data_IF_396289661074
#
_entry.id   IF_396289661074
#
_cell.length_a   1.000
_cell.length_b   1.000
_cell.length_c   1.000
_cell.angle_alpha   90.00
_cell.angle_beta   90.00
_cell.angle_gamma   90.00
#
_symmetry.space_group_name_H-M   'P 1'
#
loop_
_entity.id
_entity.type
_entity.pdbx_description
1 polymer ?
#
# COMPACT_ATOMS: atom_id res chain seq x y z
N UNK A 1 -4.60 -59.08 -18.21
CA UNK A 1 -3.89 -56.91 -18.07
C UNK A 1 -3.59 -56.87 -16.16
N UNK A 2 -2.34 -56.38 -16.91
CA UNK A 2 -1.86 -54.98 -15.86
C UNK A 2 -2.14 -54.18 -15.99
N UNK A 3 -2.46 -53.81 -14.19
CA UNK A 3 -3.09 -52.49 -14.12
C UNK A 3 -1.65 -51.94 -13.54
N UNK A 4 -0.84 -50.99 -14.31
CA UNK A 4 0.15 -50.32 -13.75
C UNK A 4 -1.02 -49.00 -12.87
N UNK A 5 -0.93 -48.88 -11.71
CA UNK A 5 -1.45 -48.40 -10.87
C UNK A 5 0.10 -46.77 -10.88
N UNK A 6 -0.08 -46.05 -11.65
CA UNK A 6 0.66 -45.06 -11.76
C UNK A 6 -0.03 -43.49 -10.90
N UNK A 7 0.01 -43.42 -9.87
CA UNK A 7 -0.37 -42.55 -9.21
C UNK A 7 1.01 -41.62 -8.23
N UNK A 8 2.10 -41.47 -9.41
CA UNK A 8 2.83 -40.46 -8.62
C UNK A 8 2.60 -38.99 -8.55
N UNK A 9 2.68 -38.99 -7.28
CA UNK A 9 2.87 -37.66 -6.74
C UNK A 9 3.05 -36.02 -7.58
N UNK A 10 1.74 -35.45 -7.66
CA UNK A 10 1.81 -33.72 -8.10
C UNK A 10 1.43 -32.57 -7.54
N UNK A 11 1.21 -32.96 -5.97
CA UNK A 11 0.80 -32.28 -5.28
C UNK A 11 1.97 -31.48 -4.25
N UNK A 12 2.84 -31.66 -4.20
CA UNK A 12 3.98 -30.82 -3.19
C UNK A 12 4.75 -29.51 -3.92
N UNK A 13 4.40 -29.16 -5.02
CA UNK A 13 5.04 -27.97 -5.86
C UNK A 13 4.47 -26.15 -5.39
N UNK A 14 3.40 -26.49 -5.23
CA UNK A 14 2.03 -25.29 -4.23
C UNK A 14 2.92 -24.62 -3.59
N UNK A 15 2.59 -25.28 -2.33
CA UNK A 15 3.12 -24.83 -0.87
C UNK A 15 4.23 -24.31 -0.72
N UNK A 16 5.45 -24.08 -1.04
CA UNK A 16 6.89 -23.49 -1.21
C UNK A 16 6.54 -22.21 -1.64
N UNK A 17 5.95 -22.58 -2.74
CA UNK A 17 5.81 -20.68 -3.88
C UNK A 17 5.13 -19.77 -2.49
N UNK A 18 3.89 -20.66 -2.41
CA UNK A 18 2.81 -19.58 -1.41
C UNK A 18 4.12 -18.66 -0.05
N UNK A 19 4.31 -19.61 0.68
CA UNK A 19 5.10 -19.51 1.59
C UNK A 19 6.12 -18.80 1.65
N UNK A 20 7.35 -18.81 0.50
CA UNK A 20 7.77 -17.68 0.09
C UNK A 20 7.31 -16.07 -0.13
N UNK A 21 6.35 -16.78 -0.98
CA UNK A 21 5.80 -14.91 -1.31
C UNK A 21 5.40 -14.10 0.15
N UNK A 22 4.63 -15.20 0.74
CA UNK A 22 4.08 -14.47 2.27
C UNK A 22 5.55 -13.82 3.10
N UNK A 23 6.18 -15.12 3.43
CA UNK A 23 7.70 -14.44 4.09
C UNK A 23 8.48 -13.45 3.44
N UNK A 24 8.42 -13.08 1.96
CA UNK A 24 9.58 -11.75 1.34
C UNK A 24 8.21 -10.46 1.57
N UNK A 25 6.62 -10.61 1.85
CA UNK A 25 6.10 -9.27 2.24
C UNK A 25 6.01 -9.07 3.79
N UNK A 26 6.55 -9.32 4.32
CA UNK A 26 6.73 -8.94 5.47
C UNK A 26 7.64 -7.84 5.64
N UNK A 27 7.24 -7.00 6.97
CA UNK A 27 7.77 -5.44 7.27
C UNK A 27 7.64 -4.38 6.79
N UNK A 28 8.67 -3.12 6.75
CA UNK A 28 8.46 -2.07 5.87
C UNK A 28 9.14 -2.06 4.54
N UNK A 29 8.11 -0.92 3.74
CA UNK A 29 8.34 -0.44 2.58
C UNK A 29 8.29 0.48 2.51
N UNK A 30 8.87 1.02 1.78
CA UNK A 30 9.16 2.59 1.22
C UNK A 30 8.68 2.59 -0.23
N UNK A 31 7.59 3.14 -0.60
CA UNK A 31 6.95 3.19 -1.81
C UNK A 31 6.76 4.41 -2.76
N UNK A 32 7.50 3.73 -4.01
CA UNK A 32 7.34 5.43 -4.87
C UNK A 32 6.18 6.41 -5.06
N UNK A 33 6.73 7.45 -4.66
CA UNK A 33 5.15 8.95 -4.24
C UNK A 33 4.39 9.02 -5.40
N UNK A 34 3.27 8.80 -4.82
CA UNK A 34 1.98 9.12 -6.20
C UNK A 34 2.38 10.65 -6.87
N UNK A 35 2.42 10.91 -7.69
CA UNK A 35 2.55 12.28 -8.12
C UNK A 35 1.67 13.26 -9.52
N UNK A 36 1.08 14.09 -9.28
CA UNK A 36 0.14 14.74 -9.68
C UNK A 36 0.12 16.05 -10.26
N UNK A 37 0.06 16.69 -11.19
CA UNK A 37 -0.14 17.99 -11.05
C UNK A 37 -1.44 18.29 -11.60
N UNK A 38 -2.09 19.05 -10.55
CA UNK A 38 -3.77 19.49 -10.98
C UNK A 38 -4.22 20.78 -11.28
N UNK A 39 -3.14 21.38 -11.50
CA UNK A 39 -3.09 22.82 -12.56
C UNK A 39 -1.31 22.96 -13.00
N UNK A 40 -1.37 23.88 -13.54
CA UNK A 40 0.53 24.34 -13.64
C UNK A 40 1.11 25.28 -12.57
N UNK A 41 0.19 25.25 -11.80
CA UNK A 41 1.28 26.00 -10.05
C UNK A 41 0.37 25.11 -8.93
N UNK A 42 -0.12 23.97 -9.26
CA UNK A 42 -0.46 23.20 -7.96
C UNK A 42 -0.13 21.56 -8.14
N UNK A 43 0.67 21.57 -7.20
CA UNK A 43 1.28 19.98 -7.48
C UNK A 43 1.36 19.24 -6.23
N UNK A 44 0.40 17.89 -6.74
CA UNK A 44 0.28 17.15 -5.75
C UNK A 44 0.99 15.70 -5.52
N UNK A 45 1.43 15.53 -4.11
CA UNK A 45 2.39 13.64 -4.08
C UNK A 45 1.78 13.36 -2.99
N UNK A 46 1.60 12.13 -3.02
CA UNK A 46 1.34 11.13 -1.50
C UNK A 46 2.67 10.50 -1.85
N UNK A 47 3.35 10.46 -0.19
CA UNK A 47 5.00 9.63 0.04
C UNK A 47 3.61 8.70 0.58
N UNK A 48 4.00 7.27 0.79
CA UNK A 48 3.78 5.65 1.07
C UNK A 48 4.68 5.23 1.94
N UNK A 49 4.42 4.67 3.13
CA UNK A 49 5.10 3.49 3.91
C UNK A 49 4.61 2.86 4.29
N UNK A 50 4.74 1.51 3.79
CA UNK A 50 3.67 0.06 4.16
C UNK A 50 4.57 -0.59 4.73
N UNK A 51 3.40 -1.39 6.28
CA UNK A 51 3.83 -2.23 7.07
C UNK A 51 3.12 -3.54 7.10
N UNK A 52 3.90 -4.75 6.44
CA UNK A 52 2.91 -5.39 6.68
C UNK A 52 3.81 -6.68 7.47
N UNK A 53 2.42 -7.31 8.56
CA UNK A 53 2.79 -7.87 10.02
C UNK A 53 2.38 -9.44 9.88
N UNK A 54 2.74 -10.28 10.42
CA UNK A 54 2.90 -11.78 10.35
C UNK A 54 1.41 -12.10 10.63
N UNK A 55 1.03 -11.75 11.14
CA UNK A 55 -0.08 -12.21 12.16
C UNK A 55 -1.77 -11.55 11.13
N UNK A 56 -1.06 -10.94 10.02
CA UNK A 56 -2.12 -10.42 8.98
C UNK A 56 -2.64 -9.04 9.37
N UNK A 57 -2.09 -8.19 10.27
CA UNK A 57 -2.10 -6.66 10.39
C UNK A 57 -1.10 -5.65 9.58
N UNK A 58 -1.74 -5.12 8.85
CA UNK A 58 -0.75 -3.79 8.00
C UNK A 58 -1.09 -2.78 8.07
N UNK A 59 -0.21 -1.73 7.78
CA UNK A 59 -0.79 -0.03 7.92
C UNK A 59 0.01 0.17 6.88
N UNK A 60 -0.22 1.78 6.42
CA UNK A 60 0.08 2.52 5.62
C UNK A 60 0.42 4.02 5.99
N UNK A 61 1.10 4.22 6.31
CA UNK A 61 1.64 5.88 6.59
C UNK A 61 1.81 5.84 5.58
N UNK A 62 0.51 7.77 4.99
CA UNK A 62 0.57 8.19 3.80
C UNK A 62 0.58 9.71 4.56
N UNK A 63 1.66 10.58 4.23
CA UNK A 63 1.91 11.71 3.80
C UNK A 63 1.40 12.36 2.23
N UNK A 64 0.36 13.22 2.40
CA UNK A 64 -0.45 14.17 1.49
C UNK A 64 0.30 15.60 1.31
N UNK A 65 1.09 15.93 0.62
CA UNK A 65 1.25 17.24 0.73
C UNK A 65 0.76 18.16 -0.92
N UNK A 66 0.43 19.20 -0.91
CA UNK A 66 -0.61 19.98 -1.65
C UNK A 66 0.80 21.65 -1.93
N UNK A 67 1.79 21.48 -2.62
CA UNK A 67 2.55 22.56 -3.25
C UNK A 67 1.79 23.39 -4.03
N UNK A 68 1.75 24.92 -3.67
CA UNK A 68 1.14 26.00 -4.73
C UNK A 68 2.41 26.72 -4.49
N UNK A 69 3.05 27.06 -5.69
CA UNK A 69 4.00 28.10 -5.99
C UNK A 69 5.40 27.65 -4.56
N UNK A 70 5.50 28.84 -3.62
CA UNK A 70 6.74 28.80 -2.61
C UNK A 70 5.60 27.97 -1.17
N UNK A 71 4.76 27.61 -1.17
CA UNK A 71 3.75 27.39 -0.25
C UNK A 71 3.37 25.30 -0.20
N UNK A 72 3.54 24.95 1.01
CA UNK A 72 2.93 23.69 1.20
C UNK A 72 2.09 23.54 2.10
N UNK A 73 1.08 22.42 2.22
CA UNK A 73 0.09 22.26 2.93
C UNK A 73 0.26 20.31 2.71
N UNK A 74 0.51 19.90 4.16
CA UNK A 74 0.48 18.40 4.50
C UNK A 74 -0.57 18.16 5.36
N UNK A 75 -0.71 16.96 5.38
CA UNK A 75 -0.49 15.89 6.29
C UNK A 75 -0.73 14.65 6.35
N UNK A 76 -0.68 14.30 7.43
CA UNK A 76 0.07 12.24 7.42
C UNK A 76 -1.21 11.85 8.24
N UNK A 77 -1.30 10.72 7.92
CA UNK A 77 -2.18 9.30 8.54
C UNK A 77 -1.54 7.93 8.27
N UNK A 78 -2.15 7.59 9.57
CA UNK A 78 -2.06 5.98 9.41
C UNK A 78 -3.62 5.47 8.95
N UNK A 79 -3.05 4.79 8.52
CA UNK A 79 -4.43 3.78 7.42
C UNK A 79 -4.16 2.50 8.24
N UNK A 80 -4.94 1.53 9.02
CA UNK A 80 -4.67 0.21 9.56
C UNK A 80 -5.82 -0.51 9.11
N UNK A 81 -5.62 -1.78 8.98
CA UNK A 81 -6.62 -3.30 8.94
C UNK A 81 -5.80 -4.11 8.37
N UNK A 82 -6.43 -5.34 8.01
CA UNK A 82 -6.01 -6.71 7.72
C UNK A 82 -5.17 -6.68 6.09
N UNK A 83 -4.12 -7.49 5.91
CA UNK A 83 -3.74 -7.86 4.78
C UNK A 83 -3.60 -9.54 4.82
N UNK A 84 -3.85 -9.71 3.59
CA UNK A 84 -3.65 -11.33 3.16
C UNK A 84 -2.96 -10.87 1.67
N UNK A 85 -2.25 -12.52 1.19
CA UNK A 85 -1.84 -12.35 -0.01
C UNK A 85 -2.77 -14.12 -0.43
N UNK A 86 -3.39 -13.96 -1.55
CA UNK A 86 -3.82 -14.84 -1.96
C UNK A 86 -3.64 -14.98 -3.45
N UNK A 87 -2.89 -16.32 -3.97
CA UNK A 87 -2.78 -16.77 -5.61
C UNK A 87 -2.25 -15.54 -5.87
N UNK A 88 -1.06 -14.72 -5.75
CA UNK A 88 -0.57 -13.81 -6.19
C UNK A 88 -1.36 -12.57 -5.61
N UNK A 89 -2.45 -12.06 -5.38
CA UNK A 89 -2.95 -11.48 -5.49
C UNK A 89 -2.86 -10.80 -3.62
N UNK A 90 -2.73 -9.78 -3.16
CA UNK A 90 -2.51 -9.15 -2.27
C UNK A 90 -3.90 -8.28 -1.78
N UNK A 91 -4.43 -8.39 -1.08
CA UNK A 91 -6.06 -7.81 -0.56
C UNK A 91 -5.43 -6.94 0.87
N UNK A 92 -5.75 -6.08 1.33
CA UNK A 92 -5.84 -5.26 2.34
C UNK A 92 -6.82 -4.41 1.82
N UNK A 93 -7.55 -4.05 3.47
CA UNK A 93 -8.58 -3.70 4.38
C UNK A 93 -8.38 -2.69 5.19
N UNK A 94 -8.62 -1.45 5.13
CA UNK A 94 -8.63 0.02 5.62
C UNK A 94 -10.07 -0.38 6.49
N UNK A 95 -9.60 -0.57 7.70
CA UNK A 95 -10.77 -0.29 8.75
C UNK A 95 -10.18 0.99 10.20
N UNK A 96 -8.94 1.35 10.10
CA UNK A 96 -8.98 2.40 10.93
C UNK A 96 -8.34 3.42 10.60
N UNK A 97 -8.40 4.90 10.31
CA UNK A 97 -7.62 5.62 10.33
C UNK A 97 -7.39 6.54 12.13
N UNK A 98 -6.26 7.08 11.20
CA UNK A 98 -5.69 8.24 12.77
C UNK A 98 -4.61 9.14 11.79
N UNK A 99 -5.17 10.45 12.14
CA UNK A 99 -4.19 11.60 11.63
C UNK A 99 -2.46 11.92 13.15
N UNK A 100 -1.69 11.93 12.27
CA UNK A 100 -0.43 11.44 12.80
C UNK A 100 0.18 12.88 13.04
N UNK A 101 0.16 13.62 11.83
CA UNK A 101 0.43 14.63 12.34
C UNK A 101 0.17 16.12 10.83
N UNK A 102 0.55 17.03 11.06
CA UNK A 102 -0.68 18.41 10.22
C UNK A 102 1.02 19.35 9.98
N UNK A 103 0.63 19.90 8.55
CA UNK A 103 1.44 21.08 8.52
C UNK A 103 0.35 22.49 9.44
N UNK A 104 1.48 23.19 9.91
CA UNK A 104 1.29 24.57 10.73
C UNK A 104 0.17 25.17 10.32
N UNK A 105 0.14 24.99 8.54
CA UNK A 105 -0.96 26.21 7.85
C UNK A 105 -2.13 25.18 7.93
N UNK A 106 -2.03 24.46 8.20
CA UNK A 106 -3.99 23.64 8.53
C UNK A 106 -4.30 24.17 9.46
N UNK A 107 -3.52 24.41 10.50
CA UNK A 107 -4.04 24.94 11.47
C UNK A 107 -4.50 26.38 11.19
N UNK A 108 -4.26 27.05 10.61
CA UNK A 108 -4.51 28.70 10.15
C UNK A 108 -6.20 28.55 9.48
N UNK A 109 -6.45 27.69 8.53
CA UNK A 109 -7.75 27.33 8.02
C UNK A 109 -8.77 26.78 9.13
N UNK A 110 -9.90 27.98 9.24
CA UNK A 110 -10.58 27.42 9.84
C UNK A 110 -12.01 26.28 9.78
N UNK A 111 -12.22 26.16 8.78
CA UNK A 111 -12.72 24.95 8.68
C UNK A 111 -11.61 24.08 7.12
N UNK A 112 -10.27 23.59 7.53
CA UNK A 112 -10.12 23.00 7.01
C UNK A 112 -10.33 21.13 7.86
N UNK A 113 -11.01 20.38 7.24
CA UNK A 113 -11.16 18.95 8.02
C UNK A 113 -10.30 17.71 7.00
N UNK A 114 -8.96 17.69 7.83
CA UNK A 114 -8.51 16.41 7.10
C UNK A 114 -9.33 14.91 6.89
N UNK A 115 -10.19 14.70 7.53
CA UNK A 115 -11.14 13.71 7.97
C UNK A 115 -11.73 13.64 6.37
N UNK A 116 -12.11 14.68 6.29
CA UNK A 116 -13.61 14.79 5.02
C UNK A 116 -12.87 15.12 3.83
N UNK A 117 -11.32 15.52 3.14
CA UNK A 117 -10.43 15.50 2.44
C UNK A 117 -10.35 14.24 2.51
N UNK A 118 -9.78 13.08 3.78
CA UNK A 118 -9.42 11.76 2.75
C UNK A 118 -10.56 11.31 2.93
N UNK A 119 -11.56 11.16 3.40
CA UNK A 119 -12.72 10.50 2.73
C UNK A 119 -13.45 10.85 1.29
N UNK A 120 -13.28 12.32 0.88
CA UNK A 120 -13.26 12.26 -0.52
C UNK A 120 -12.41 11.73 -1.22
N UNK A 121 -11.00 11.85 -0.95
CA UNK A 121 -9.91 11.26 -1.92
C UNK A 121 -10.08 9.54 -1.77
N UNK A 122 -10.41 9.36 -1.18
CA UNK A 122 -10.44 7.66 -0.63
C UNK A 122 -11.09 7.02 -1.21
N UNK A 123 -12.37 7.46 -1.73
CA UNK A 123 -13.76 7.34 -2.85
C UNK A 123 -13.01 7.17 -4.41
N UNK A 124 -11.70 7.76 -4.85
CA UNK A 124 -11.06 7.71 -5.50
C UNK A 124 -9.77 7.56 -6.53
N UNK A 125 -8.85 7.96 -5.19
CA UNK A 125 -7.51 7.21 -5.12
C UNK A 125 -6.25 6.73 -4.50
N UNK A 126 -7.08 6.25 -3.12
CA UNK A 126 -7.10 5.10 -2.46
C UNK A 126 -8.21 4.43 -1.58
N UNK A 127 -8.62 3.03 -2.56
CA UNK A 127 -10.17 3.07 -1.68
C UNK A 127 -9.66 1.67 -0.28
N UNK A 128 -10.34 2.06 0.75
CA UNK A 128 -10.67 1.53 1.78
C UNK A 128 -10.51 0.06 1.60
N UNK A 129 -10.36 -0.99 0.54
CA UNK A 129 -10.62 -2.18 -0.05
C UNK A 129 -9.61 -2.59 -1.37
N UNK A 130 -8.39 -2.83 -1.56
CA UNK A 130 -7.57 -2.46 -2.26
C UNK A 130 -7.38 -3.99 -2.51
N UNK A 131 -7.09 -4.33 -3.84
CA UNK A 131 -6.62 -5.49 -4.72
C UNK A 131 -5.35 -5.42 -5.62
N UNK A 132 -4.11 -6.08 -5.34
CA UNK A 132 -3.14 -5.78 -6.29
C UNK A 132 -2.20 -7.27 -6.49
N UNK A 133 -2.58 -7.46 -7.56
CA UNK A 133 -1.34 -8.21 -8.54
C UNK A 133 0.15 -8.14 -8.11
N UNK A 134 0.58 -9.40 -7.41
CA UNK A 134 1.84 -8.85 -7.41
C UNK A 134 2.76 -9.20 -8.39
N UNK A 135 3.76 -8.35 -9.18
CA UNK A 135 4.54 -8.70 -10.33
C UNK A 135 5.59 -8.77 -9.70
N UNK A 136 6.54 -8.28 -8.75
CA UNK A 136 7.43 -8.58 -8.39
C UNK A 136 7.88 -8.82 -6.90
N UNK A 137 8.37 -9.81 -6.11
CA UNK A 137 8.39 -9.24 -4.64
C UNK A 137 9.33 -10.31 -4.23
N UNK A 138 10.27 -9.67 -3.69
CA UNK A 138 11.90 -10.21 -3.20
C UNK A 138 11.96 -9.52 -2.02
N UNK A 139 13.20 -9.68 -0.73
CA UNK A 139 13.74 -9.20 0.13
C UNK A 139 14.13 -7.22 -0.18
N UNK A 140 14.02 -7.43 -1.20
CA UNK A 140 14.60 -5.65 -1.30
C UNK A 140 13.68 -4.81 -1.93
N UNK A 141 12.76 -5.69 -3.61
CA UNK A 141 11.93 -5.36 -3.93
C UNK A 141 10.27 -5.58 -3.83
N UNK A 142 9.37 -4.82 -4.09
CA UNK A 142 8.24 -5.43 -4.06
C UNK A 142 7.20 -4.46 -5.03
N UNK A 143 7.23 -5.15 -6.14
CA UNK A 143 6.33 -4.23 -7.17
C UNK A 143 4.93 -4.95 -7.40
N UNK A 144 3.74 -3.93 -7.53
CA UNK A 144 2.13 -4.50 -7.92
C UNK A 144 1.62 -3.64 -9.22
N UNK A 145 0.45 -4.06 -9.33
CA UNK A 145 -0.52 -3.26 -10.27
C UNK A 145 -1.74 -3.37 -9.19
N UNK A 146 -2.22 -2.17 -9.14
CA UNK A 146 -3.74 -2.32 -8.55
C UNK A 146 -4.36 -2.74 -9.46
N UNK A 147 -5.78 -3.46 -9.16
CA UNK A 147 -6.71 -4.41 -10.15
C UNK A 147 -7.86 -3.12 -10.68
N UNK A 148 -7.70 -2.06 -9.51
CA UNK A 148 -9.21 -0.85 -9.69
C UNK A 148 -8.48 -0.41 -11.15
N UNK A 149 -7.75 -0.13 -11.63
CA UNK A 149 -6.79 1.22 -12.45
C UNK A 149 -5.78 0.93 -13.31
N UNK A 150 -5.08 -0.20 -12.60
CA UNK A 150 -4.01 -0.87 -13.41
C UNK A 150 -2.72 0.38 -13.25
N UNK A 151 -2.88 0.70 -11.59
CA UNK A 151 -1.57 1.94 -12.01
C UNK A 151 -0.78 0.44 -11.11
N UNK A 152 1.08 0.94 -11.24
CA UNK A 152 1.91 -0.06 -10.91
C UNK A 152 2.60 1.11 -9.74
N UNK A 153 2.94 0.23 -8.36
CA UNK A 153 3.31 0.84 -7.56
C UNK A 153 4.69 0.20 -7.27
N UNK A 154 5.68 0.45 -7.28
CA UNK A 154 7.45 0.36 -6.68
C UNK A 154 7.40 0.43 -5.66
N UNK A 155 7.89 -0.28 -4.78
CA UNK A 155 8.61 -0.02 -3.18
C UNK A 155 9.51 -0.65 -2.87
N UNK A 156 10.78 -0.41 -2.53
CA UNK A 156 11.45 -0.85 -1.50
C UNK A 156 11.62 -0.98 -0.40
N UNK A 157 12.57 -1.43 0.29
CA UNK A 157 12.70 -2.38 1.67
C UNK A 157 12.81 -1.08 2.29
N UNK A 158 12.44 -0.79 3.34
CA UNK A 158 12.47 0.34 4.27
C UNK A 158 13.79 -0.17 5.32
N UNK A 159 14.07 0.74 5.75
CA UNK A 159 15.47 0.78 7.05
C UNK A 159 14.13 0.39 8.01
N UNK A 160 14.40 -0.79 8.71
CA UNK A 160 13.87 -0.92 10.15
C UNK A 160 14.58 0.44 11.02
N UNK A 161 13.75 1.32 11.37
CA UNK A 161 14.07 2.38 12.48
C UNK A 161 13.31 1.62 13.45
N UNK A 162 14.24 0.97 14.31
CA UNK A 162 13.98 -0.45 15.30
C UNK A 162 13.96 0.81 16.47
#
# INVERSE_FOLDING_TARGET
MKICVMTVLLFLSSVITANTLQDNILGHWVCEPYKKYLTDTVYFNVEIDSYFYDDGTGFDIQTWKYSVEEEQIWFSLKLTGPWKLKDGVLIETTNEESILDTSDRIKELPNFNVKEVFKSLNDTVYPLNSKSEILTLSKSAFISKKLSDGEIVSCVRGSNNG
#
